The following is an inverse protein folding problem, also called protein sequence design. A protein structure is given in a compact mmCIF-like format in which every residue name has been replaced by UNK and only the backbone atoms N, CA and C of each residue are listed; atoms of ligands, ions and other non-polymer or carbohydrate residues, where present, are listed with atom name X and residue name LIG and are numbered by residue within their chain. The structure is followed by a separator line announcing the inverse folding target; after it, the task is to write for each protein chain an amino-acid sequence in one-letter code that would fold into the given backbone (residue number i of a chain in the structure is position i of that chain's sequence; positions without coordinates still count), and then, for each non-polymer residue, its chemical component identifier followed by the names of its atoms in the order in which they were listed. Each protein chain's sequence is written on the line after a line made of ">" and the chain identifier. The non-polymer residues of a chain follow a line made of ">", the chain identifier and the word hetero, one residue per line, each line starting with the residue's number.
data_IF_964752721726
#
_entry.id   IF_964752721726
#
_cell.length_a   1.000
_cell.length_b   1.000
_cell.length_c   1.000
_cell.angle_alpha   90.00
_cell.angle_beta   90.00
_cell.angle_gamma   90.00
#
_symmetry.space_group_name_H-M   'P 1'
#
loop_
_entity.id
_entity.type
_entity.pdbx_description
1 polymer ?
#
# COMPACT_ATOMS: atom_id res chain seq x y z
N UNK A 1 2.69 16.30 -8.80
CA UNK A 1 1.45 15.86 -9.05
C UNK A 1 0.93 14.81 -8.05
N UNK A 2 0.42 15.75 -6.79
CA UNK A 2 -0.14 15.35 -5.80
C UNK A 2 -0.97 13.83 -5.68
N UNK A 3 -1.81 13.75 -6.71
CA UNK A 3 -3.11 13.20 -7.13
C UNK A 3 -2.45 12.28 -7.71
N UNK A 4 -1.64 11.83 -8.16
CA UNK A 4 -1.42 10.49 -8.70
C UNK A 4 -0.69 9.81 -7.68
N UNK A 5 -0.16 10.46 -6.69
CA UNK A 5 0.61 9.51 -5.84
C UNK A 5 -0.54 8.50 -4.78
N UNK A 6 -1.79 8.82 -4.62
CA UNK A 6 -2.74 8.31 -3.56
C UNK A 6 -3.49 7.31 -4.86
N UNK A 7 -3.35 7.54 -5.93
CA UNK A 7 -4.12 7.21 -7.19
C UNK A 7 -3.02 5.56 -7.32
N UNK A 8 -2.28 5.84 -7.52
CA UNK A 8 -1.32 4.12 -7.39
C UNK A 8 -0.98 3.63 -6.55
N UNK A 9 -1.09 4.13 -4.94
CA UNK A 9 -1.11 3.52 -3.58
C UNK A 9 -2.57 2.59 -4.07
N UNK A 10 -3.81 3.11 -4.52
CA UNK A 10 -4.88 2.59 -3.99
C UNK A 10 -5.08 1.18 -5.43
N UNK A 11 -4.44 2.02 -6.47
CA UNK A 11 -4.48 0.86 -7.59
C UNK A 11 -3.51 -0.53 -7.11
N UNK A 12 -1.92 -0.26 -6.40
CA UNK A 12 -1.63 -1.03 -6.39
C UNK A 12 -2.31 -2.03 -5.37
N UNK A 13 -2.95 -1.40 -4.32
CA UNK A 13 -3.47 -2.17 -2.81
C UNK A 13 -4.78 -3.01 -3.52
N UNK A 14 -5.55 -2.90 -4.71
CA UNK A 14 -6.80 -3.27 -5.04
C UNK A 14 -6.44 -4.55 -5.36
N UNK A 15 -5.33 -5.10 -5.52
CA UNK A 15 -4.96 -6.82 -5.79
C UNK A 15 -4.66 -7.28 -4.68
N UNK A 16 -5.31 -8.73 -3.79
CA UNK A 16 -5.41 -9.31 -2.29
C UNK A 16 -3.89 -9.55 -2.29
N UNK A 17 -3.21 -10.12 -3.17
CA UNK A 17 -1.51 -10.28 -3.12
C UNK A 17 -1.16 -9.44 -2.99
N UNK A 18 -0.76 -8.46 -3.27
CA UNK A 18 0.11 -7.25 -3.08
C UNK A 18 -0.49 -6.82 -1.44
N UNK A 19 -1.53 -6.56 -1.54
CA UNK A 19 -1.60 -6.53 0.15
C UNK A 19 -1.30 -7.80 0.86
N UNK A 20 -1.25 -9.18 0.70
CA UNK A 20 -0.29 -10.25 1.15
C UNK A 20 1.25 -9.80 0.98
N UNK A 21 1.87 -8.77 0.13
CA UNK A 21 3.30 -9.10 0.07
C UNK A 21 3.62 -7.76 1.12
N UNK A 22 2.76 -7.06 1.01
CA UNK A 22 3.00 -5.28 2.04
C UNK A 22 2.77 -6.22 3.23
N UNK A 23 1.77 -7.07 4.02
CA UNK A 23 1.93 -7.91 5.32
C UNK A 23 2.56 -8.28 5.53
N UNK A 24 3.54 -9.11 4.57
CA UNK A 24 4.45 -9.88 5.25
C UNK A 24 5.59 -9.06 5.21
N UNK A 25 5.88 -8.08 4.56
CA UNK A 25 7.20 -7.64 4.59
C UNK A 25 7.08 -6.55 5.95
N UNK A 26 5.70 -6.18 6.16
CA UNK A 26 5.09 -5.32 7.68
C UNK A 26 5.77 -6.04 8.89
N UNK A 27 5.24 -7.70 8.48
CA UNK A 27 5.13 -8.28 9.92
C UNK A 27 6.68 -8.45 10.27
N UNK A 28 7.23 -9.57 9.11
CA UNK A 28 8.59 -9.63 8.66
C UNK A 28 10.03 -9.34 8.68
N UNK A 29 9.72 -7.89 8.53
CA UNK A 29 10.44 -7.18 7.60
C UNK A 29 11.15 -7.13 6.70
N UNK A 30 12.50 -6.74 6.07
CA UNK A 30 12.89 -7.08 4.67
C UNK A 30 13.05 -8.55 4.24
N UNK A 31 12.38 -8.88 3.44
CA UNK A 31 12.21 -10.28 2.63
C UNK A 31 13.24 -10.12 1.01
N UNK A 32 13.50 -11.67 1.14
CA UNK A 32 14.29 -11.80 -0.54
C UNK A 32 12.83 -11.76 -1.49
N UNK A 33 12.99 -12.20 -2.16
CA UNK A 33 11.57 -12.33 -3.62
C UNK A 33 11.28 -14.11 -3.33
N UNK A 34 12.71 -15.07 -3.10
CA UNK A 34 12.54 -16.31 -2.88
C UNK A 34 12.06 -16.91 -1.54
N UNK A 35 12.41 -15.39 -0.32
CA UNK A 35 11.05 -16.21 1.00
C UNK A 35 10.10 -15.50 0.39
N UNK A 36 9.46 -14.60 0.21
CA UNK A 36 8.09 -14.31 -0.36
C UNK A 36 7.38 -15.46 -0.77
N UNK A 37 8.42 -15.40 -2.42
CA UNK A 37 7.48 -17.01 -2.82
C UNK A 37 7.11 -17.85 -2.14
N UNK A 38 8.08 -18.67 -0.94
CA UNK A 38 8.00 -19.41 -0.40
C UNK A 38 6.79 -19.84 0.67
N UNK A 39 6.44 -18.65 0.83
CA UNK A 39 5.35 -18.01 2.09
C UNK A 39 4.01 -17.93 1.12
N UNK A 40 3.64 -17.42 -0.14
CA UNK A 40 2.49 -17.07 -0.54
C UNK A 40 2.18 -17.97 -1.58
N UNK A 41 1.11 -18.62 -1.90
CA UNK A 41 0.52 -19.09 -2.12
C UNK A 41 0.44 -18.74 -3.98
N UNK A 42 1.56 -18.02 -4.46
CA UNK A 42 1.47 -17.94 -6.09
C UNK A 42 3.00 -18.43 -6.69
N UNK A 43 3.04 -18.37 -7.96
CA UNK A 43 4.51 -18.15 -8.10
C UNK A 43 5.30 -16.95 -7.98
N UNK A 44 6.60 -18.04 -8.04
CA UNK A 44 8.05 -16.91 -7.96
C UNK A 44 7.96 -15.54 -9.06
N UNK A 45 7.59 -15.55 -10.10
CA UNK A 45 6.82 -15.15 -11.26
C UNK A 45 5.96 -14.28 -11.02
N UNK A 46 4.77 -14.55 -10.39
CA UNK A 46 3.74 -13.70 -9.89
C UNK A 46 4.21 -12.05 -8.97
N UNK A 47 5.25 -13.25 -7.84
CA UNK A 47 5.36 -11.99 -6.62
C UNK A 47 6.81 -11.50 -7.02
N UNK A 48 7.33 -11.51 -8.38
CA UNK A 48 8.42 -10.42 -8.78
C UNK A 48 7.54 -9.31 -9.52
N UNK A 49 6.31 -9.48 -10.35
CA UNK A 49 5.50 -8.35 -10.95
C UNK A 49 4.92 -7.97 -9.48
N UNK A 50 4.41 -8.60 -8.63
CA UNK A 50 3.42 -7.93 -7.39
C UNK A 50 4.37 -6.78 -7.24
N UNK A 51 5.62 -7.28 -6.78
CA UNK A 51 6.72 -5.98 -6.23
C UNK A 51 7.26 -5.31 -7.10
N UNK A 52 7.11 -5.45 -8.71
CA UNK A 52 7.42 -4.63 -9.21
C UNK A 52 6.15 -3.12 -9.26
N UNK A 53 4.57 -3.45 -9.23
CA UNK A 53 4.21 -2.77 -9.44
C UNK A 53 3.53 -2.20 -8.07
N UNK A 54 4.20 -2.56 -6.99
CA UNK A 54 4.62 -1.97 -5.36
C UNK A 54 5.57 -1.08 -5.14
N UNK A 55 6.58 -1.12 -6.11
CA UNK A 55 7.48 -0.71 -6.43
C UNK A 55 7.52 0.92 -7.23
N UNK A 56 6.52 0.29 -8.19
CA UNK A 56 5.87 1.56 -8.93
C UNK A 56 5.12 2.67 -7.92
N UNK A 57 4.14 1.86 -7.70
CA UNK A 57 3.75 2.98 -6.85
C UNK A 57 4.45 3.46 -5.33
N UNK A 58 5.76 3.30 -5.44
CA UNK A 58 6.70 3.45 -4.14
C UNK A 58 6.66 3.53 -2.72
N UNK A 59 5.69 2.18 -2.71
CA UNK A 59 5.08 1.20 -1.46
C UNK A 59 6.37 0.09 -1.14
N UNK A 60 6.82 0.13 -1.75
CA UNK A 60 8.58 -0.83 -1.46
C UNK A 60 9.70 -0.27 -2.31
N UNK A 61 10.76 -0.65 -1.55
CA UNK A 61 11.76 -1.02 -2.06
C UNK A 61 12.99 -1.75 -2.04
N UNK A 62 14.11 -2.08 -2.92
CA UNK A 62 14.62 -2.65 -2.83
C UNK A 62 16.12 -2.48 -2.46
N UNK A 63 17.12 -3.43 -1.49
CA UNK A 63 18.47 -2.97 -0.98
C UNK A 63 19.16 -4.18 -1.44
N UNK A 64 20.64 -4.14 -1.85
CA UNK A 64 21.27 -5.55 -2.08
C UNK A 64 21.97 -5.21 -0.52
N UNK A 65 21.89 -7.03 -0.37
CA UNK A 65 22.67 -6.97 1.08
C UNK A 65 23.32 -8.48 0.89
N UNK A 66 24.49 -8.15 0.54
CA UNK A 66 25.35 -8.85 0.22
C UNK A 66 25.48 -9.75 -1.29
N UNK A 67 24.64 -10.82 -1.52
CA UNK A 67 24.64 -11.91 -2.53
C UNK A 67 23.09 -11.35 -3.04
N UNK A 68 22.23 -10.81 -1.86
CA UNK A 68 21.00 -10.91 -1.89
C UNK A 68 19.77 -9.27 -2.37
N UNK A 69 19.15 -9.55 -2.90
CA UNK A 69 18.51 -8.09 -2.95
C UNK A 69 16.82 -8.45 -2.03
N UNK A 70 16.99 -7.53 -0.98
CA UNK A 70 15.81 -7.98 -0.02
C UNK A 70 14.71 -6.36 -0.18
N UNK A 71 13.87 -6.91 -0.27
CA UNK A 71 12.50 -6.21 -0.53
C UNK A 71 11.83 -5.19 1.04
N UNK A 72 11.63 -4.06 1.31
CA UNK A 72 11.20 -3.59 2.47
C UNK A 72 9.93 -2.44 2.33
N UNK A 73 8.83 -2.33 3.35
CA UNK A 73 8.34 -1.20 2.97
C UNK A 73 8.62 -0.37 3.08
N UNK A 74 8.44 0.80 2.06
CA UNK A 74 8.19 2.41 2.01
C UNK A 74 6.91 2.77 3.07
N UNK A 75 6.62 3.19 4.17
CA UNK A 75 5.43 4.13 4.65
C UNK A 75 5.10 5.36 4.15
N UNK A 76 5.80 5.85 3.86
CA UNK A 76 5.21 7.65 3.35
C UNK A 76 4.26 7.41 2.20
N UNK A 77 4.18 7.13 0.93
CA UNK A 77 3.16 7.01 0.60
C UNK A 77 1.94 6.20 0.80
N UNK A 78 2.09 5.39 2.21
CA UNK A 78 0.75 4.70 2.75
C UNK A 78 -0.08 6.29 3.59
N UNK A 79 0.89 6.59 4.32
CA UNK A 79 0.66 7.88 5.03
C UNK A 79 0.10 8.88 4.23
N UNK A 80 0.51 9.40 3.39
CA UNK A 80 -0.04 10.54 2.05
C UNK A 80 -1.54 9.78 1.89
N UNK A 81 -1.58 8.70 1.98
CA UNK A 81 -2.41 8.38 1.26
C UNK A 81 -3.79 7.93 2.55
N UNK A 82 -3.49 7.82 3.99
CA UNK A 82 -4.23 7.61 4.84
C UNK A 82 -4.51 9.15 5.09
N UNK A 83 -3.38 9.85 4.97
CA UNK A 83 -4.00 11.71 5.26
C UNK A 83 -4.81 11.99 4.02
N UNK A 84 -4.70 11.35 3.45
CA UNK A 84 -5.81 11.85 2.18
C UNK A 84 -7.25 11.67 2.53
N UNK A 85 -7.82 10.14 2.94
CA UNK A 85 -8.69 9.59 2.98
C UNK A 85 -8.93 10.35 3.87
N UNK A 86 -8.85 10.44 5.12
CA UNK A 86 -8.78 11.28 6.79
C UNK A 86 -9.45 12.86 6.41
N UNK A 87 -9.06 13.62 5.05
CA UNK A 87 -9.20 14.62 4.95
C UNK A 87 -10.48 14.61 3.96
N UNK A 88 -10.68 13.67 3.52
CA UNK A 88 -12.14 13.14 2.77
C UNK A 88 -12.87 12.73 3.63
N UNK A 89 -12.43 11.74 4.26
CA UNK A 89 -13.25 11.33 5.47
C UNK A 89 -14.35 12.58 6.78
N UNK A 90 -12.83 13.80 6.63
CA UNK A 90 -13.44 14.98 7.36
C UNK A 90 -14.72 15.62 6.52
N UNK A 91 -14.61 15.90 5.76
CA UNK A 91 -15.58 16.98 4.72
C UNK A 91 -16.48 15.90 4.74
N UNK A 92 -16.95 14.42 4.43
CA UNK A 92 -18.07 13.84 4.70
C UNK A 92 -18.62 14.02 5.80
N UNK A 93 -18.39 14.25 7.12
CA UNK A 93 -18.41 14.08 8.40
C UNK A 93 -19.19 15.76 8.53
N UNK A 94 -18.62 16.29 8.75
CA UNK A 94 -19.03 17.62 8.02
C UNK A 94 -20.37 17.79 7.64
N UNK A 95 -20.43 17.28 6.49
CA UNK A 95 -21.12 17.32 5.69
C UNK A 95 -22.54 16.77 6.24
N UNK A 96 -22.08 15.44 6.80
CA UNK A 96 -23.66 14.90 7.42
C UNK A 96 -24.28 15.34 9.17
N UNK A 97 -22.98 16.11 9.60
CA UNK A 97 -23.22 16.71 10.65
C UNK A 97 -24.29 17.91 10.11
N UNK A 98 -24.18 18.44 9.18
CA UNK A 98 -24.62 20.13 8.87
C UNK A 98 -26.30 19.40 8.29
N UNK A 99 -25.84 17.97 7.88
CA UNK A 99 -26.95 17.63 6.76
C UNK A 99 -28.12 17.22 8.49
N UNK A 100 -28.08 16.41 9.19
CA UNK A 100 -28.23 15.92 10.84
C UNK A 100 -28.91 17.03 10.95
N UNK A 101 -28.57 18.25 11.49
CA UNK A 101 -29.08 19.63 12.13
C UNK A 101 -30.41 20.25 10.90
N UNK A 102 -29.90 20.29 10.12
CA UNK A 102 -30.94 20.97 9.10
C UNK A 102 -32.75 19.69 8.81
N UNK A 103 -31.98 18.48 9.00
CA UNK A 103 -33.62 17.76 9.09
C UNK A 103 -33.99 17.90 10.55
N UNK A 104 -33.49 18.22 11.76
CA UNK A 104 -33.86 17.87 13.06
C UNK A 104 -34.80 19.19 13.30
N UNK A 105 -34.50 20.47 12.48
CA UNK A 105 -35.51 21.45 12.75
C UNK A 105 -36.97 20.95 12.23
#
# INVERSE_FOLDING_TARGET
>A
MTEKGPDLVFSALSDPTRRAVIRALSERGPQTLSELASELPVTRQAVAKHLAALAHAGLVASERVGRETQYRVTPQPLEDAIEWMARVGGEWDARLARLRRHLAR
#
